data_IF_198059001730
#
_entry.id   IF_198059001730
#
_cell.length_a   1.000
_cell.length_b   1.000
_cell.length_c   1.000
_cell.angle_alpha   90.00
_cell.angle_beta   90.00
_cell.angle_gamma   90.00
#
_symmetry.space_group_name_H-M   'P 1'
#
loop_
_entity.id
_entity.type
_entity.pdbx_description
1 polymer ?
#
# COMPACT_ATOMS: atom_id res chain seq x y z
N UNK A 1 10.51 5.33 -3.81
CA UNK A 1 11.04 6.11 -2.97
C UNK A 1 10.58 7.63 -2.51
N UNK A 2 10.47 8.15 -3.38
CA UNK A 2 9.60 9.44 -2.43
C UNK A 2 8.46 9.63 -2.50
N UNK A 3 7.73 8.77 -2.81
CA UNK A 3 6.05 8.83 -2.98
C UNK A 3 5.55 7.46 -1.42
N UNK A 4 6.43 7.20 -1.21
CA UNK A 4 6.65 5.94 -0.20
C UNK A 4 7.18 6.74 0.92
N UNK A 5 8.14 8.23 0.87
CA UNK A 5 8.70 9.34 1.91
C UNK A 5 7.42 10.29 1.60
N UNK A 6 6.49 10.87 0.91
CA UNK A 6 5.27 11.62 0.43
C UNK A 6 4.48 11.10 1.31
N UNK A 7 3.96 9.39 1.16
CA UNK A 7 2.82 8.96 1.94
C UNK A 7 3.03 8.69 3.48
N UNK A 8 4.51 8.85 3.50
CA UNK A 8 4.48 8.68 5.34
C UNK A 8 4.63 10.31 6.06
N UNK A 9 5.15 11.09 5.13
CA UNK A 9 5.23 12.62 5.33
C UNK A 9 3.62 13.29 5.28
N UNK A 10 3.03 13.31 4.21
CA UNK A 10 2.05 13.74 4.37
C UNK A 10 0.92 13.08 5.48
N UNK A 11 0.67 11.77 4.87
CA UNK A 11 0.06 11.38 6.08
C UNK A 11 1.06 10.68 7.81
N UNK A 12 2.11 11.87 7.99
CA UNK A 12 2.69 11.78 9.73
C UNK A 12 1.98 10.53 9.63
N UNK A 13 2.25 9.41 10.32
CA UNK A 13 1.98 7.92 10.71
C UNK A 13 0.94 8.50 12.14
N UNK A 14 1.61 9.60 13.33
CA UNK A 14 1.06 9.87 14.23
C UNK A 14 -0.24 10.28 13.86
N UNK A 15 -0.61 11.27 13.03
CA UNK A 15 -1.67 11.99 12.53
C UNK A 15 -2.86 10.40 12.28
N UNK A 16 -2.10 9.41 12.08
CA UNK A 16 -3.28 8.25 11.62
C UNK A 16 -3.88 7.56 12.89
N UNK A 17 -3.13 7.81 13.84
CA UNK A 17 -2.82 7.23 15.52
C UNK A 17 -3.47 8.39 16.69
N UNK A 18 -4.21 9.09 16.25
CA UNK A 18 -5.28 9.94 16.93
C UNK A 18 -5.53 9.31 18.02
N UNK A 19 -4.98 9.29 19.66
CA UNK A 19 -5.20 9.40 20.71
C UNK A 19 -5.01 7.71 21.27
N UNK A 20 -4.60 7.37 19.72
CA UNK A 20 -4.15 5.60 20.42
C UNK A 20 -2.42 5.67 20.78
N UNK A 21 -2.53 5.68 22.60
CA UNK A 21 -0.98 5.55 23.12
C UNK A 21 -0.44 4.01 22.81
N UNK A 22 -1.32 3.17 22.61
CA UNK A 22 0.05 2.03 22.70
C UNK A 22 0.54 1.65 21.25
N UNK A 23 -0.38 2.18 20.17
CA UNK A 23 0.30 2.16 18.70
C UNK A 23 1.03 3.15 18.62
N UNK A 24 1.33 4.57 19.47
CA UNK A 24 2.42 5.52 19.66
C UNK A 24 3.26 4.94 20.22
N UNK A 25 3.13 4.28 20.99
CA UNK A 25 4.44 3.14 21.65
C UNK A 25 5.15 2.56 21.12
N UNK A 26 4.83 1.75 19.72
CA UNK A 26 5.19 0.96 19.02
C UNK A 26 5.05 1.32 17.76
N UNK A 27 5.95 2.66 17.61
CA UNK A 27 5.92 3.32 15.59
C UNK A 27 6.44 1.91 15.08
N UNK A 28 7.72 1.42 15.14
CA UNK A 28 7.76 0.64 14.67
C UNK A 28 7.20 -0.79 13.98
N UNK A 29 6.42 -1.05 15.22
CA UNK A 29 5.09 -2.07 14.56
C UNK A 29 4.37 -1.17 13.51
N UNK A 30 3.67 -0.31 13.48
CA UNK A 30 3.00 0.43 13.18
C UNK A 30 3.50 0.56 11.70
N UNK A 31 4.75 1.04 11.30
CA UNK A 31 5.13 1.09 10.24
C UNK A 31 5.32 -0.13 9.68
N UNK A 32 5.66 -1.55 10.46
CA UNK A 32 5.69 -2.86 9.63
C UNK A 32 4.01 -3.08 9.07
N UNK A 33 3.10 -2.66 9.78
CA UNK A 33 1.92 -2.88 9.37
C UNK A 33 1.49 -2.65 8.15
N UNK A 34 1.45 -0.71 8.08
CA UNK A 34 1.13 0.20 7.15
C UNK A 34 2.49 -0.86 5.71
N UNK A 35 3.42 -0.96 5.50
CA UNK A 35 3.98 -1.65 4.96
C UNK A 35 3.00 -2.79 4.69
N UNK A 36 2.97 -3.88 5.44
CA UNK A 36 2.13 -5.25 5.09
C UNK A 36 0.77 -4.25 3.98
N UNK A 37 0.28 -2.97 4.36
CA UNK A 37 -1.09 -2.94 3.77
C UNK A 37 -0.68 -2.84 2.68
N UNK A 38 0.40 -1.80 2.43
CA UNK A 38 0.90 -1.22 0.84
C UNK A 38 0.99 -2.70 -0.15
N UNK A 39 2.00 -3.80 0.49
CA UNK A 39 1.87 -5.22 -0.37
C UNK A 39 0.49 -5.44 -0.72
N UNK A 40 -0.25 -5.63 0.45
CA UNK A 40 -1.40 -6.08 0.01
C UNK A 40 -2.30 -5.78 -1.00
N UNK A 41 -2.14 -4.19 -0.94
CA UNK A 41 -3.54 -3.57 -2.19
C UNK A 41 -2.73 -3.66 -3.51
N UNK A 42 -1.43 -4.22 -3.62
CA UNK A 42 -0.49 -3.68 -5.15
C UNK A 42 -1.49 -4.21 -6.34
N UNK A 43 -1.51 -3.44 -7.47
CA UNK A 43 -2.25 -3.69 -8.43
C UNK A 43 -1.98 -5.16 -8.73
N UNK A 44 -0.39 -5.66 -9.41
CA UNK A 44 0.35 -6.26 -9.73
C UNK A 44 -0.21 -7.53 -8.86
N UNK A 45 -0.67 -8.54 -8.88
CA UNK A 45 -0.98 -9.58 -7.93
C UNK A 45 0.14 -10.73 -7.23
N UNK A 46 0.64 -10.63 -8.91
CA UNK A 46 2.42 -11.26 -8.78
C UNK A 46 3.38 -10.28 -7.22
N UNK A 47 3.17 -9.75 -7.46
CA UNK A 47 3.50 -8.34 -6.14
C UNK A 47 3.13 -8.76 -4.89
N UNK A 48 1.80 -9.21 -4.81
CA UNK A 48 1.52 -9.48 -3.38
C UNK A 48 1.98 -10.53 -2.86
N UNK A 49 1.97 -10.03 -1.39
CA UNK A 49 2.81 -11.24 -0.74
C UNK A 49 1.44 -12.55 -0.72
N UNK A 50 1.73 -13.47 -0.86
CA UNK A 50 1.11 -15.01 0.01
C UNK A 50 0.78 -15.29 1.18
N UNK A 51 -0.36 -15.75 1.81
CA UNK A 51 -0.79 -16.36 2.91
C UNK A 51 0.19 -16.26 3.95
N UNK A 52 1.21 -17.82 3.84
CA UNK A 52 2.32 -18.08 4.27
C UNK A 52 3.14 -16.82 4.77
N UNK A 53 3.79 -15.87 3.82
CA UNK A 53 4.82 -14.78 3.35
C UNK A 53 4.07 -13.57 4.35
N UNK A 54 2.35 -13.55 4.39
CA UNK A 54 1.69 -12.28 4.81
C UNK A 54 2.01 -12.58 6.53
N UNK A 55 1.67 -14.27 7.15
CA UNK A 55 2.09 -14.35 8.11
C UNK A 55 2.95 -14.13 8.88
N UNK A 56 3.81 -14.64 7.88
CA UNK A 56 5.54 -14.43 9.05
C UNK A 56 5.81 -13.21 8.61
N UNK A 57 5.53 -11.82 8.31
CA UNK A 57 5.53 -10.61 8.30
C UNK A 57 4.72 -9.98 9.22
N UNK A 58 3.48 -10.30 9.23
CA UNK A 58 2.85 -10.05 10.47
C UNK A 58 3.03 -10.72 11.86
N UNK A 59 3.68 -11.59 12.36
CA UNK A 59 3.90 -12.02 13.36
C UNK A 59 5.57 -11.95 13.72
N UNK A 60 6.75 -11.31 12.53
CA UNK A 60 7.79 -10.50 12.54
C UNK A 60 8.54 -11.00 13.11
N UNK A 61 8.43 -12.67 11.81
CA UNK A 61 9.02 -13.38 11.68
C UNK A 61 10.26 -13.41 10.76
N UNK A 62 9.59 -12.88 9.40
CA UNK A 62 10.03 -11.70 8.20
C UNK A 62 10.32 -10.27 8.48
N UNK A 63 11.22 -10.37 8.09
CA UNK A 63 11.31 -8.44 7.46
C UNK A 63 10.36 -7.80 6.17
N UNK A 64 10.18 -7.03 6.72
CA UNK A 64 9.51 -6.42 5.46
C UNK A 64 10.04 -5.48 4.92
N UNK A 65 10.56 -5.51 4.23
CA UNK A 65 10.97 -4.48 2.85
C UNK A 65 10.01 -3.07 2.84
N UNK A 66 10.72 -2.43 2.30
CA UNK A 66 9.66 -1.32 1.36
C UNK A 66 9.59 -1.76 0.50
N UNK A 67 7.76 -1.59 0.07
CA UNK A 67 6.81 -1.85 -0.87
C UNK A 67 7.29 -1.14 -2.13
N UNK A 68 7.10 -1.36 -3.33
CA UNK A 68 7.29 -0.83 -4.16
C UNK A 68 6.70 0.22 -4.72
N UNK A 69 6.85 1.45 -4.86
CA UNK A 69 6.45 2.72 -4.87
C UNK A 69 4.58 2.16 -6.03
N UNK A 70 3.62 2.69 -5.35
CA UNK A 70 2.67 3.08 -6.11
C UNK A 70 2.91 3.19 -7.36
N UNK A 71 2.68 2.35 -8.53
CA UNK A 71 3.02 3.22 -9.49
C UNK A 71 1.93 4.18 -9.32
N UNK A 72 2.48 5.51 -9.57
CA UNK A 72 1.83 6.62 -10.51
C UNK A 72 0.79 6.10 -11.63
N UNK A 73 -0.43 5.29 -11.04
CA UNK A 73 -1.23 5.48 -12.19
C UNK A 73 -1.52 6.54 -12.78
N UNK A 74 -1.03 6.34 -13.96
CA UNK A 74 -1.61 8.11 -15.26
C UNK A 74 -2.77 8.80 -14.19
N UNK A 75 -2.09 9.89 -13.82
CA UNK A 75 -3.34 10.96 -13.80
C UNK A 75 -3.98 10.54 -14.99
N UNK A 76 -5.49 9.94 -14.93
CA UNK A 76 -6.59 10.08 -16.30
C UNK A 76 -6.28 10.94 -17.01
N UNK A 77 -5.69 11.24 -17.89
CA UNK A 77 -5.39 12.09 -18.93
C UNK A 77 -7.15 11.88 -19.17
N UNK A 78 -8.37 12.58 -18.92
CA UNK A 78 -9.53 12.35 -19.71
C UNK A 78 -9.44 12.37 -20.91
N UNK A 79 -8.91 11.34 -21.61
CA UNK A 79 -8.91 11.36 -23.04
C UNK A 79 -9.02 10.44 -23.74
N UNK A 80 -9.07 8.90 -22.71
CA UNK A 80 -9.07 7.85 -23.88
C UNK A 80 -10.34 6.86 -23.06
N UNK A 81 -11.56 7.15 -22.97
CA UNK A 81 -12.85 6.57 -22.85
C UNK A 81 -13.34 6.45 -24.02
N UNK A 82 -13.08 6.88 -25.10
CA UNK A 82 -13.42 6.53 -26.44
C UNK A 82 -13.11 5.49 -27.45
N UNK A 83 -11.70 4.75 -27.08
CA UNK A 83 -11.23 3.61 -28.12
C UNK A 83 -11.75 2.63 -27.97
N UNK A 84 -11.93 1.76 -27.26
CA UNK A 84 -12.44 0.50 -26.65
C UNK A 84 -13.50 -0.08 -27.34
N UNK A 85 -14.28 -0.39 -28.53
CA UNK A 85 -15.23 -0.54 -28.82
C UNK A 85 -16.31 -1.20 -28.55
N UNK A 86 -17.73 -0.88 -28.83
CA UNK A 86 -19.09 -1.16 -28.32
C UNK A 86 -18.72 -2.80 -28.00
N UNK A 87 -19.73 -2.36 -27.00
CA UNK A 87 -20.34 -3.74 -26.03
C UNK A 87 -21.78 -4.23 -26.78
N UNK A 88 -22.01 -4.95 -27.35
CA UNK A 88 -23.10 -5.78 -28.85
C UNK A 88 -23.47 -6.06 -27.43
N UNK A 89 -24.86 -5.69 -27.10
CA UNK A 89 -26.08 -6.52 -26.48
C UNK A 89 -26.31 -7.59 -27.01
N UNK A 90 -26.20 -8.95 -25.65
CA UNK A 90 -26.70 -10.03 -26.49
C UNK A 90 -28.45 -10.22 -25.75
#
# INVERSE_FOLDING_TARGET
MQLYHHFLNLWRLGDLIEDDLEAMEDMEMVERYVKIGIWCIQEEPGMRPNMRSLTQMLEGVAQVHDPPNPSPYSIFSCEEYLSCGQVSRV
#
